data_IF_011278145827
#
_entry.id   IF_011278145827
#
_cell.length_a   1.000
_cell.length_b   1.000
_cell.length_c   1.000
_cell.angle_alpha   90.00
_cell.angle_beta   90.00
_cell.angle_gamma   90.00
#
_symmetry.space_group_name_H-M   'P 1'
#
loop_
_entity.id
_entity.type
_entity.pdbx_description
1 polymer ?
#
# COMPACT_ATOMS: atom_id res chain seq x y z
N UNK A 1 7.64 25.30 23.26
CA UNK A 1 8.51 23.77 23.92
C UNK A 1 8.29 22.78 23.29
N UNK A 2 9.67 21.58 23.30
CA UNK A 2 8.99 20.52 22.36
C UNK A 2 9.13 19.84 22.83
N UNK A 3 8.01 18.91 23.63
CA UNK A 3 7.97 17.86 24.53
C UNK A 3 7.95 16.20 23.74
N UNK A 4 8.17 14.98 23.63
CA UNK A 4 7.86 13.50 23.35
C UNK A 4 6.67 13.86 23.91
N UNK A 5 5.54 13.14 22.76
CA UNK A 5 3.98 13.42 23.20
C UNK A 5 3.07 11.83 22.86
N UNK A 6 4.51 11.14 22.44
CA UNK A 6 4.24 9.42 21.97
C UNK A 6 5.20 9.21 21.14
N UNK A 7 4.48 7.98 20.85
CA UNK A 7 5.36 6.85 19.54
C UNK A 7 4.55 6.15 18.71
N UNK A 8 5.43 6.20 17.48
CA UNK A 8 4.05 5.62 16.50
C UNK A 8 4.97 4.36 16.29
N UNK A 9 3.85 3.13 16.05
CA UNK A 9 4.27 1.83 15.86
C UNK A 9 3.91 1.49 14.04
N UNK A 10 4.87 1.03 13.79
CA UNK A 10 5.32 0.91 11.93
C UNK A 10 5.52 -0.43 11.42
N UNK A 11 4.38 -0.97 10.78
CA UNK A 11 4.33 -2.50 10.11
C UNK A 11 4.33 -2.83 8.99
N UNK A 12 4.76 -1.98 8.11
CA UNK A 12 4.89 -1.70 6.89
C UNK A 12 5.26 -0.94 5.87
N UNK A 13 6.04 0.00 6.87
CA UNK A 13 7.24 1.46 6.48
C UNK A 13 6.32 2.28 5.66
N UNK A 14 5.36 2.53 6.26
CA UNK A 14 4.14 3.78 6.00
C UNK A 14 3.67 4.34 7.00
N UNK A 15 3.25 5.67 6.87
CA UNK A 15 2.49 6.31 7.61
C UNK A 15 1.43 7.08 7.05
N UNK A 16 0.71 7.61 7.94
CA UNK A 16 -0.52 8.55 7.29
C UNK A 16 -1.03 9.19 8.45
N UNK A 17 -1.25 10.73 7.78
CA UNK A 17 -1.74 11.91 8.71
C UNK A 17 -2.97 12.36 8.17
N UNK A 18 -4.19 12.22 8.99
CA UNK A 18 -5.61 12.67 8.42
C UNK A 18 -6.25 13.21 9.52
N UNK A 19 -7.46 14.09 9.66
CA UNK A 19 -8.37 14.57 10.45
C UNK A 19 -9.02 13.02 10.66
N UNK A 20 -9.37 12.18 11.83
CA UNK A 20 -9.64 11.36 12.30
C UNK A 20 -11.43 11.33 11.80
N UNK A 21 -12.17 12.36 11.89
CA UNK A 21 -13.10 12.36 10.81
C UNK A 21 -13.34 12.15 9.84
N UNK A 22 -12.00 12.10 8.70
CA UNK A 22 -12.19 11.50 7.83
C UNK A 22 -11.97 10.31 7.24
N UNK A 23 -11.90 9.64 8.80
CA UNK A 23 -12.03 7.91 8.25
C UNK A 23 -12.98 7.53 8.42
N UNK A 24 -14.32 8.54 9.39
CA UNK A 24 -15.50 7.93 9.09
C UNK A 24 -15.86 8.69 7.86
N UNK A 25 -15.63 9.35 7.50
CA UNK A 25 -16.83 9.81 6.37
C UNK A 25 -16.43 9.83 5.03
N UNK A 26 -15.14 10.04 4.37
CA UNK A 26 -14.33 9.87 3.30
C UNK A 26 -13.64 8.24 3.05
N UNK A 27 -13.06 7.56 4.57
CA UNK A 27 -12.68 6.20 4.04
C UNK A 27 -13.18 5.74 3.31
N UNK A 28 -12.80 4.81 2.18
CA UNK A 28 -13.52 3.61 1.25
C UNK A 28 -12.63 2.59 1.84
N UNK A 29 -13.59 1.63 2.51
CA UNK A 29 -13.45 0.53 3.07
C UNK A 29 -13.28 -0.88 1.50
N UNK A 30 -12.50 -1.00 0.84
CA UNK A 30 -12.46 -1.18 -0.31
C UNK A 30 -11.61 -2.53 0.09
N UNK A 31 -11.71 -4.03 -0.02
CA UNK A 31 -10.54 -4.90 -0.38
C UNK A 31 -9.38 -4.81 -0.40
N UNK A 32 -8.40 -4.29 -0.15
CA UNK A 32 -7.03 -4.60 -0.89
C UNK A 32 -7.00 -6.03 -1.69
N UNK A 33 -7.02 -5.73 -2.67
CA UNK A 33 -6.45 -7.31 -3.48
C UNK A 33 -5.21 -6.79 -4.37
N UNK A 34 -4.05 -7.60 -3.85
CA UNK A 34 -3.05 -7.35 -4.43
C UNK A 34 -3.26 -9.06 -5.39
N UNK A 35 -3.94 -8.47 -6.39
CA UNK A 35 -4.01 -9.29 -7.27
C UNK A 35 -2.72 -9.15 -8.66
N UNK A 36 -1.84 -10.10 -8.19
CA UNK A 36 -0.72 -10.16 -9.15
C UNK A 36 -1.26 -11.30 -10.20
N UNK A 37 -1.82 -11.43 -10.78
CA UNK A 37 -1.89 -12.37 -11.83
C UNK A 37 -0.94 -12.45 -13.00
N UNK A 38 -0.70 -13.79 -13.50
CA UNK A 38 0.85 -13.54 -14.45
C UNK A 38 -0.12 -14.91 -15.80
N UNK A 39 -0.04 -14.65 -16.79
CA UNK A 39 -0.90 -15.55 -18.44
C UNK A 39 0.93 -15.72 -18.67
N UNK A 40 0.63 -17.08 -18.94
CA UNK A 40 1.83 -17.88 -19.31
C UNK A 40 1.77 -17.75 -20.92
N UNK A 41 2.24 -17.29 -21.46
CA UNK A 41 2.60 -17.00 -22.84
C UNK A 41 2.51 -18.04 -24.20
N UNK A 42 2.84 -19.57 -23.82
CA UNK A 42 2.68 -20.74 -24.67
C UNK A 42 1.38 -21.89 -24.18
N UNK A 43 1.20 -21.57 -22.56
CA UNK A 43 0.41 -22.36 -22.04
C UNK A 43 -0.54 -21.79 -21.38
N UNK A 44 -1.70 -22.21 -21.79
CA UNK A 44 -3.41 -21.96 -20.96
C UNK A 44 -3.12 -22.03 -19.92
N UNK A 45 -2.73 -21.59 -18.89
CA UNK A 45 -2.62 -21.16 -17.41
C UNK A 45 -2.10 -19.71 -17.20
N UNK A 46 -2.91 -19.43 -16.08
CA UNK A 46 -3.03 -18.47 -15.29
C UNK A 46 -2.62 -18.42 -13.35
N UNK A 47 -1.50 -17.69 -13.04
CA UNK A 47 -1.09 -18.05 -11.88
C UNK A 47 -1.25 -16.72 -11.40
N UNK A 48 -1.91 -16.96 -9.93
CA UNK A 48 -1.94 -15.91 -9.26
C UNK A 48 -1.47 -15.90 -7.41
N UNK A 49 -0.86 -14.45 -7.27
CA UNK A 49 -0.06 -14.29 -5.78
C UNK A 49 -1.37 -14.26 -4.70
N UNK A 50 -1.41 -15.39 -4.06
CA UNK A 50 -2.47 -15.70 -2.83
C UNK A 50 -3.61 -15.72 -3.62
N UNK A 51 -4.09 -15.65 -4.82
CA UNK A 51 -5.21 -16.49 -5.36
C UNK A 51 -5.30 -17.52 -5.85
N UNK A 52 -6.53 -17.89 -6.03
CA UNK A 52 -6.88 -19.37 -6.60
C UNK A 52 -8.34 -19.28 -7.60
N UNK A 53 -8.94 -18.53 -7.36
CA UNK A 53 -10.00 -17.74 -8.53
C UNK A 53 -10.32 -16.12 -9.04
N UNK A 54 -10.78 -16.30 -10.03
CA UNK A 54 -11.23 -14.77 -10.17
C UNK A 54 -12.50 -15.02 -11.38
N UNK A 55 -13.68 -14.68 -10.87
CA UNK A 55 -14.73 -15.30 -11.46
C UNK A 55 -14.90 -16.47 -11.94
N UNK A 56 -15.12 -16.74 -13.46
CA UNK A 56 -14.73 -17.98 -14.26
C UNK A 56 -13.14 -18.40 -14.53
N UNK A 57 -12.53 -17.75 -14.36
CA UNK A 57 -11.00 -18.17 -14.58
C UNK A 57 -10.80 -19.22 -13.25
N UNK A 58 -9.68 -20.47 -14.12
CA UNK A 58 -9.16 -20.85 -13.26
C UNK A 58 -7.88 -20.47 -13.15
N UNK A 59 -7.39 -20.05 -12.16
CA UNK A 59 -5.90 -19.64 -11.38
C UNK A 59 -5.07 -20.75 -10.51
N UNK A 60 -3.58 -20.83 -10.55
CA UNK A 60 -2.91 -21.41 -10.49
C UNK A 60 -2.01 -20.43 -9.05
N UNK A 61 -2.67 -21.46 -8.05
CA UNK A 61 -2.32 -20.16 -6.52
C UNK A 61 -0.97 -20.51 -6.14
N UNK A 62 0.07 -19.53 -6.26
CA UNK A 62 1.22 -19.48 -5.44
C UNK A 62 1.26 -18.34 -4.26
N UNK A 63 2.49 -19.13 -3.00
CA UNK A 63 2.43 -18.51 -2.22
C UNK A 63 3.78 -17.95 -1.71
N UNK A 64 4.75 -18.06 -2.68
CA UNK A 64 6.34 -17.79 -2.90
C UNK A 64 6.54 -17.73 -4.09
N UNK A 65 7.13 -16.85 -4.39
CA UNK A 65 8.16 -16.62 -5.56
C UNK A 65 9.42 -17.67 -6.37
N UNK A 66 10.10 -18.60 -5.53
CA UNK A 66 10.75 -19.18 -5.68
C UNK A 66 10.07 -20.46 -5.42
N UNK A 67 8.93 -20.97 -5.29
CA UNK A 67 8.29 -22.31 -5.10
C UNK A 67 7.70 -22.88 -6.39
N UNK A 68 8.22 -24.11 -6.74
CA UNK A 68 8.03 -24.71 -7.96
C UNK A 68 6.20 -24.87 -8.60
N UNK A 69 6.05 -24.19 -9.41
CA UNK A 69 4.16 -24.55 -10.06
C UNK A 69 4.51 -25.83 -10.67
N UNK A 70 3.30 -26.01 -10.64
CA UNK A 70 2.78 -27.33 -12.09
C UNK A 70 3.62 -26.87 -13.48
N UNK A 71 4.77 -26.35 -13.47
CA UNK A 71 5.36 -26.02 -15.03
C UNK A 71 6.58 -26.66 -14.48
N UNK A 72 6.87 -26.80 -14.08
CA UNK A 72 8.19 -27.14 -12.61
C UNK A 72 8.93 -26.34 -12.44
N UNK A 73 8.57 -25.26 -13.24
CA UNK A 73 9.65 -23.93 -12.33
C UNK A 73 8.70 -22.81 -11.63
N UNK A 74 9.43 -22.21 -11.06
CA UNK A 74 9.30 -21.02 -10.08
C UNK A 74 8.62 -19.21 -10.75
N UNK A 75 7.88 -19.02 -10.30
CA UNK A 75 7.62 -17.51 -10.68
C UNK A 75 8.68 -17.12 -10.92
N UNK A 76 9.53 -16.47 -9.93
CA UNK A 76 11.30 -15.90 -10.42
C UNK A 76 11.49 -16.63 -12.02
N UNK A 77 11.78 -17.71 -11.54
CA UNK A 77 12.07 -18.26 -13.31
C UNK A 77 11.24 -17.95 -14.47
N UNK A 78 10.40 -18.26 -14.45
CA UNK A 78 9.17 -17.97 -15.53
C UNK A 78 9.13 -16.55 -15.99
N UNK A 79 9.26 -15.45 -15.13
CA UNK A 79 9.51 -13.93 -15.09
C UNK A 79 11.07 -13.52 -15.76
N UNK A 80 11.60 -14.00 -15.59
CA UNK A 80 13.12 -14.00 -15.83
C UNK A 80 13.42 -14.33 -17.29
N UNK A 81 12.40 -15.22 -17.38
CA UNK A 81 12.76 -15.87 -18.67
C UNK A 81 11.61 -15.66 -19.86
N UNK A 82 11.16 -14.40 -19.17
CA UNK A 82 9.93 -13.57 -19.72
C UNK A 82 8.54 -14.80 -20.42
N UNK A 83 8.60 -15.55 -19.78
CA UNK A 83 7.55 -16.83 -20.13
C UNK A 83 5.97 -16.49 -19.86
N UNK A 84 6.00 -15.52 -18.63
CA UNK A 84 4.83 -15.29 -18.42
C UNK A 84 4.63 -13.64 -18.85
N UNK A 85 3.55 -12.98 -18.61
CA UNK A 85 3.27 -11.37 -18.90
C UNK A 85 1.94 -11.12 -17.49
N UNK A 86 2.83 -10.19 -17.07
CA UNK A 86 2.10 -9.44 -16.21
C UNK A 86 0.78 -9.01 -16.17
N UNK A 87 -0.26 -9.68 -15.84
CA UNK A 87 -1.93 -9.18 -16.67
C UNK A 87 -2.00 -7.49 -16.06
N UNK A 88 -2.49 -7.13 -16.49
CA UNK A 88 -3.38 -5.22 -16.15
C UNK A 88 -4.57 -5.35 -15.48
N UNK A 89 -4.92 -5.80 -14.21
CA UNK A 89 -6.46 -5.85 -14.11
C UNK A 89 -6.61 -4.64 -13.67
N UNK A 90 -7.67 -4.22 -14.45
CA UNK A 90 -8.62 -2.83 -14.65
C UNK A 90 -8.91 -2.21 -13.53
N UNK A 91 -9.03 -2.64 -12.20
CA UNK A 91 -9.43 -2.31 -11.00
C UNK A 91 -8.42 -2.21 -10.22
N UNK A 92 -6.93 -2.09 -10.45
CA UNK A 92 -5.75 -1.84 -10.03
C UNK A 92 -5.78 -0.30 -9.52
N UNK A 93 -6.00 0.18 -10.91
CA UNK A 93 -5.53 1.81 -11.08
C UNK A 93 -6.62 2.70 -10.30
N UNK A 94 -7.73 1.95 -10.01
CA UNK A 94 -9.13 2.65 -9.54
C UNK A 94 -8.90 3.53 -8.02
N UNK A 95 -7.96 2.39 -6.95
CA UNK A 95 -7.89 2.67 -5.78
C UNK A 95 -6.87 3.96 -5.77
N UNK A 96 -5.75 4.50 -6.44
CA UNK A 96 -4.41 4.65 -6.46
C UNK A 96 -4.58 6.21 -6.03
N UNK A 97 -4.36 7.24 -5.06
CA UNK A 97 -4.63 8.51 -4.98
C UNK A 97 -6.17 8.79 -3.81
N UNK A 98 -6.90 7.45 -3.86
CA UNK A 98 -8.18 7.52 -2.76
C UNK A 98 -8.02 7.21 -1.24
N UNK A 99 -8.69 7.45 -0.63
CA UNK A 99 -8.64 7.41 0.89
C UNK A 99 -9.20 5.81 1.43
N UNK A 100 -8.03 4.86 0.78
CA UNK A 100 -8.15 3.41 1.23
C UNK A 100 -7.14 3.07 1.61
N UNK A 101 -7.52 1.74 2.05
CA UNK A 101 -5.98 1.10 2.47
C UNK A 101 -4.89 1.52 1.08
N UNK A 102 -5.27 0.52 0.24
CA UNK A 102 -4.77 0.45 -0.70
C UNK A 102 -3.89 1.86 -2.01
N UNK A 103 -5.13 2.48 -1.32
CA UNK A 103 -5.13 3.86 -2.40
C UNK A 103 -3.97 4.49 -1.57
N UNK A 104 -3.70 4.40 -0.23
CA UNK A 104 -3.06 5.26 0.65
C UNK A 104 -1.38 4.80 0.39
N UNK A 105 -1.41 3.41 0.54
CA UNK A 105 -0.30 2.51 0.47
C UNK A 105 0.40 2.61 -0.94
N UNK A 106 0.02 2.62 -1.95
CA UNK A 106 0.18 3.39 -3.39
C UNK A 106 1.15 4.91 -3.82
N UNK A 107 0.29 5.38 -2.63
CA UNK A 107 0.58 7.26 -2.64
C UNK A 107 1.89 6.66 -1.99
N UNK A 108 2.02 6.25 -0.66
CA UNK A 108 3.67 6.33 -0.51
C UNK A 108 4.91 6.24 -1.72
N UNK A 109 4.70 5.23 -2.41
CA UNK A 109 5.81 4.80 -3.30
C UNK A 109 5.47 5.95 -4.62
N UNK A 110 4.90 6.69 -4.39
CA UNK A 110 5.34 8.13 -5.87
C UNK A 110 5.73 9.48 -4.78
N UNK A 111 5.94 10.15 -5.94
CA UNK A 111 6.04 11.47 -5.26
C UNK A 111 5.29 12.43 -5.34
N UNK A 112 4.29 11.90 -5.10
CA UNK A 112 3.24 12.76 -4.77
C UNK A 112 2.39 12.27 -3.31
N UNK A 113 3.04 12.43 -2.36
CA UNK A 113 2.25 12.22 -0.75
C UNK A 113 0.86 12.70 -0.39
N UNK A 114 -0.02 13.56 -1.36
CA UNK A 114 -1.43 13.86 -0.88
C UNK A 114 -2.13 13.26 -1.31
N UNK A 115 -3.19 13.00 -0.41
CA UNK A 115 -4.70 12.15 -0.65
C UNK A 115 -5.87 13.17 -0.80
N UNK A 116 -6.52 13.09 -2.00
CA UNK A 116 -7.63 14.03 -2.33
C UNK A 116 -8.92 13.42 -1.17
N UNK A 117 -9.83 14.20 -1.30
CA UNK A 117 -11.34 13.61 -0.65
C UNK A 117 -12.21 13.19 -2.20
N UNK A 118 -12.98 12.98 -1.49
CA UNK A 118 -13.73 12.25 -2.92
C UNK A 118 -14.18 12.69 -3.81
N UNK A 119 -14.56 14.40 -3.41
CA UNK A 119 -14.71 15.52 -4.09
C UNK A 119 -13.77 15.89 -5.44
N UNK A 120 -12.54 15.40 -5.40
CA UNK A 120 -11.10 15.44 -5.86
C UNK A 120 -10.14 16.67 -4.88
N UNK A 121 -10.77 17.35 -4.40
CA UNK A 121 -10.01 18.22 -3.91
C UNK A 121 -8.63 17.70 -3.04
N UNK A 122 -7.67 18.32 -2.54
CA UNK A 122 -7.19 18.19 -1.72
C UNK A 122 -7.06 18.09 -0.06
N UNK A 123 -6.78 18.22 0.37
CA UNK A 123 -6.41 18.05 1.79
C UNK A 123 -6.94 16.87 2.79
N UNK A 124 -7.71 15.54 1.81
CA UNK A 124 -7.90 14.61 2.99
C UNK A 124 -6.96 13.85 3.81
N UNK A 125 -5.87 13.36 3.10
CA UNK A 125 -4.53 12.73 4.43
C UNK A 125 -3.30 13.11 3.23
N UNK A 126 -2.58 12.94 4.27
CA UNK A 126 -0.68 12.53 3.36
C UNK A 126 -0.51 11.79 3.85
N UNK A 127 0.65 10.72 3.36
CA UNK A 127 0.68 9.54 3.32
C UNK A 127 2.55 9.57 2.91
N UNK A 128 3.52 9.07 3.42
CA UNK A 128 4.66 8.89 3.66
C UNK A 128 5.40 7.60 3.97
N UNK A 129 6.64 7.43 3.47
CA UNK A 129 7.62 6.46 4.05
C UNK A 129 8.32 6.83 4.92
N UNK A 130 8.40 5.90 6.19
CA UNK A 130 9.40 5.70 6.65
C UNK A 130 11.05 5.69 6.48
N UNK A 131 11.95 6.27 6.87
CA UNK A 131 13.85 5.83 6.56
C UNK A 131 14.15 4.81 6.25
N UNK A 132 13.56 4.65 7.43
CA UNK A 132 14.10 2.77 8.13
C UNK A 132 13.50 1.47 7.46
N UNK A 133 11.88 1.73 7.33
CA UNK A 133 11.13 1.01 7.38
C UNK A 133 10.30 0.49 8.72
N UNK A 134 9.83 -0.19 8.75
CA UNK A 134 9.10 -1.33 10.39
C UNK A 134 9.84 -0.61 11.50
N UNK A 135 9.20 0.00 12.43
CA UNK A 135 9.83 0.35 13.60
C UNK A 135 8.80 0.66 14.87
N UNK A 136 9.84 1.97 15.23
CA UNK A 136 8.71 2.44 16.61
C UNK A 136 9.46 4.08 16.76
N UNK A 137 8.76 4.52 16.44
CA UNK A 137 9.45 6.14 16.07
C UNK A 137 8.85 6.59 17.21
N UNK A 138 9.97 7.58 17.98
CA UNK A 138 9.28 8.54 18.81
C UNK A 138 8.69 10.16 17.43
N UNK A 139 7.51 10.38 18.48
CA UNK A 139 6.57 12.02 17.69
C UNK A 139 6.74 12.83 18.86
N UNK A 140 7.11 13.72 18.72
CA UNK A 140 7.11 15.46 18.98
C UNK A 140 6.18 16.09 18.85
N UNK A 141 5.63 16.97 19.85
CA UNK A 141 5.00 18.24 19.64
C UNK A 141 5.89 19.56 20.14
N UNK A 142 5.22 20.44 19.53
CA UNK A 142 6.09 21.89 19.74
C UNK A 142 4.80 23.12 20.33
N UNK A 143 4.88 23.10 21.00
CA UNK A 143 3.56 24.28 21.82
C UNK A 143 4.06 25.25 22.04
N UNK A 144 2.96 26.10 21.72
CA UNK A 144 2.88 27.71 21.92
C UNK A 144 2.73 28.01 23.79
N UNK A 145 3.01 29.43 23.96
CA UNK A 145 2.71 29.71 25.49
C UNK A 145 1.67 29.61 26.20
N UNK A 146 1.00 29.07 25.60
CA UNK A 146 -0.90 28.76 25.82
C UNK A 146 -0.71 27.56 25.79
N UNK A 147 0.52 26.48 25.89
CA UNK A 147 0.07 25.36 25.37
C UNK A 147 -0.70 24.34 24.50
N UNK A 148 -0.96 25.57 23.40
CA UNK A 148 -1.69 25.02 22.13
C UNK A 148 -0.43 24.13 20.88
N UNK A 149 -0.95 23.27 20.73
CA UNK A 149 -0.19 22.45 19.84
C UNK A 149 0.40 22.93 18.59
N UNK A 150 1.38 23.51 18.28
CA UNK A 150 1.78 24.28 16.80
C UNK A 150 2.57 23.17 15.91
N UNK A 151 2.76 22.68 16.31
CA UNK A 151 3.66 21.78 15.18
C UNK A 151 3.63 19.82 15.98
N UNK A 152 3.92 18.98 14.81
CA UNK A 152 3.97 17.65 15.36
C UNK A 152 5.18 16.98 14.28
N UNK A 153 6.53 16.43 14.97
CA UNK A 153 7.44 15.93 14.04
C UNK A 153 7.32 14.40 14.31
N UNK A 154 7.85 13.94 13.54
CA UNK A 154 8.43 12.48 13.47
C UNK A 154 9.43 11.90 13.61
N UNK A 155 10.29 11.61 14.06
CA UNK A 155 11.63 11.15 14.32
C UNK A 155 12.08 9.58 13.71
N UNK A 156 12.92 9.57 12.57
CA UNK A 156 12.33 8.52 11.80
C UNK A 156 14.37 7.93 11.97
N UNK A 157 15.36 8.83 12.62
CA UNK A 157 16.39 8.51 12.63
C UNK A 157 17.07 7.15 13.43
#
# INVERSE_FOLDING_TARGET
>A
MKKLIGYCGVDSGQLMICDPCYIASEWKDVPFKVMELYAHKKLNKIFGFNQNKLGPLKIESFKTYEKKTSTKKSMNEMIANKEVKKLDIPDKNKLIGTFSYGGVCETTMKDKHQINFKLGHTGCAVAFCTGYGDGYYPVYGTFNKEDRCMKVEINFN
#
